data_IF_897606596287
#
_entry.id   IF_897606596287
#
_cell.length_a   1.000
_cell.length_b   1.000
_cell.length_c   1.000
_cell.angle_alpha   90.00
_cell.angle_beta   90.00
_cell.angle_gamma   90.00
#
_symmetry.space_group_name_H-M   'P 1'
#
loop_
_entity.id
_entity.type
_entity.pdbx_description
1 polymer ?
#
# COMPACT_ATOMS: atom_id res chain seq x y z
N UNK A 1 -9.51 -22.43 4.26
CA UNK A 1 -8.94 -21.35 4.93
C UNK A 1 -7.46 -22.06 5.74
N UNK A 2 -8.27 -22.15 6.87
CA UNK A 2 -7.31 -22.34 8.23
C UNK A 2 -6.55 -23.48 7.67
N UNK A 3 -7.04 -24.61 7.07
CA UNK A 3 -6.77 -25.80 6.53
C UNK A 3 -4.95 -25.84 5.43
N UNK A 4 -5.44 -24.78 4.73
CA UNK A 4 -4.41 -24.62 3.68
C UNK A 4 -3.18 -24.36 4.46
N UNK A 5 -3.36 -23.19 5.66
CA UNK A 5 -2.35 -22.62 6.18
C UNK A 5 -1.43 -23.47 6.81
N UNK A 6 -2.44 -24.40 7.56
CA UNK A 6 -1.57 -25.23 8.44
C UNK A 6 -0.84 -26.56 7.73
N UNK A 7 -1.30 -26.73 7.14
CA UNK A 7 -0.43 -27.97 6.06
C UNK A 7 0.44 -27.18 5.50
N UNK A 8 0.66 -25.87 4.90
CA UNK A 8 1.91 -25.18 4.19
C UNK A 8 2.76 -25.22 5.25
N UNK A 9 2.43 -24.99 6.87
CA UNK A 9 3.42 -24.45 7.54
C UNK A 9 4.32 -25.83 7.45
N UNK A 10 4.02 -27.49 7.97
CA UNK A 10 4.95 -28.03 7.57
C UNK A 10 5.67 -28.59 6.10
N UNK A 11 5.51 -27.82 5.12
CA UNK A 11 5.96 -27.94 3.46
C UNK A 11 7.16 -26.72 3.51
N UNK A 12 8.01 -26.93 3.10
CA UNK A 12 9.30 -26.38 2.05
C UNK A 12 8.92 -26.02 1.00
N UNK A 13 8.23 -24.52 1.07
CA UNK A 13 7.51 -23.61 -0.12
C UNK A 13 8.79 -23.60 -1.02
N UNK A 14 8.42 -23.63 -2.19
CA UNK A 14 9.94 -22.73 -3.33
C UNK A 14 9.19 -21.70 -3.91
N UNK A 15 10.46 -20.83 -4.07
CA UNK A 15 9.82 -19.42 -4.05
C UNK A 15 9.40 -19.31 -5.48
N UNK A 16 7.96 -18.90 -6.00
CA UNK A 16 7.79 -18.57 -6.97
C UNK A 16 7.12 -17.35 -7.29
N UNK A 17 7.54 -16.69 -8.79
CA UNK A 17 7.16 -15.31 -9.00
C UNK A 17 5.78 -15.21 -9.45
N UNK A 18 5.23 -13.96 -8.48
CA UNK A 18 4.06 -13.48 -8.66
C UNK A 18 3.84 -12.64 -10.15
N UNK A 19 2.82 -12.72 -10.58
CA UNK A 19 2.36 -11.95 -11.98
C UNK A 19 2.71 -10.89 -12.15
N UNK A 20 3.44 -10.04 -11.36
CA UNK A 20 3.70 -8.71 -11.30
C UNK A 20 5.07 -8.21 -11.63
N UNK A 21 5.80 -9.51 -10.01
CA UNK A 21 6.88 -9.30 -10.65
C UNK A 21 7.71 -10.23 -11.97
N UNK A 22 6.92 -11.18 -12.17
CA UNK A 22 7.16 -11.66 -13.63
C UNK A 22 7.41 -10.79 -14.58
N UNK A 23 5.70 -9.98 -15.19
CA UNK A 23 5.41 -9.23 -15.91
C UNK A 23 6.66 -7.96 -15.52
N UNK A 24 7.00 -7.52 -14.91
CA UNK A 24 8.51 -6.81 -14.64
C UNK A 24 9.80 -7.17 -15.35
N UNK A 25 10.16 -8.37 -14.94
CA UNK A 25 11.58 -9.02 -15.49
C UNK A 25 11.37 -9.28 -17.42
N UNK A 26 9.49 -9.56 -17.33
CA UNK A 26 9.90 -9.78 -19.08
C UNK A 26 9.74 -8.16 -19.42
N UNK A 27 9.51 -6.91 -19.13
CA UNK A 27 9.21 -5.78 -19.58
C UNK A 27 10.38 -4.96 -19.17
N UNK A 28 11.92 -5.55 -19.97
CA UNK A 28 12.84 -4.90 -20.03
C UNK A 28 12.82 -3.31 -19.64
N UNK A 29 11.87 -2.21 -20.55
CA UNK A 29 11.47 -1.13 -19.99
C UNK A 29 10.03 -0.31 -20.30
N UNK A 30 9.48 -0.02 -18.45
CA UNK A 30 8.93 0.09 -18.28
C UNK A 30 8.13 1.70 -18.37
N UNK A 31 7.27 1.77 -19.10
CA UNK A 31 6.86 3.45 -19.61
C UNK A 31 6.78 4.01 -18.09
N UNK A 32 7.58 5.17 -17.97
CA UNK A 32 7.63 6.23 -17.09
C UNK A 32 6.37 6.60 -16.52
N UNK A 33 5.87 6.61 -15.34
CA UNK A 33 4.31 7.51 -14.93
C UNK A 33 4.34 8.94 -15.22
N UNK A 34 5.52 9.60 -16.05
CA UNK A 34 5.43 10.69 -16.41
C UNK A 34 4.86 10.42 -17.82
N UNK A 35 5.24 9.03 -18.89
CA UNK A 35 5.21 9.34 -20.22
C UNK A 35 3.49 9.00 -20.71
N UNK A 36 2.74 8.54 -19.25
CA UNK A 36 1.37 8.69 -19.64
C UNK A 36 1.09 9.90 -19.74
N UNK A 37 0.01 10.27 -20.62
CA UNK A 37 -0.81 11.40 -20.46
C UNK A 37 -1.82 11.64 -19.03
N UNK A 38 -1.20 11.98 -17.55
CA UNK A 38 -1.63 11.53 -16.96
C UNK A 38 -1.96 12.78 -16.62
N UNK A 39 -2.81 13.59 -16.57
CA UNK A 39 -3.26 14.88 -15.96
C UNK A 39 -3.80 15.05 -14.85
N UNK A 40 -2.94 15.60 -13.84
CA UNK A 40 -3.00 15.40 -12.51
C UNK A 40 -4.46 16.50 -12.17
N UNK A 41 -5.11 15.92 -11.68
CA UNK A 41 -6.63 16.79 -11.46
C UNK A 41 -6.46 17.03 -9.54
N UNK A 42 -6.19 18.84 -9.29
CA UNK A 42 -6.20 18.87 -8.11
C UNK A 42 -7.49 19.87 -7.45
N UNK A 43 -8.15 20.46 -8.71
CA UNK A 43 -9.09 21.38 -8.35
C UNK A 43 -10.51 20.56 -8.93
N UNK A 44 -10.81 19.56 -8.67
CA UNK A 44 -12.20 18.60 -8.71
C UNK A 44 -12.85 18.79 -7.58
N UNK A 45 -13.95 18.91 -7.19
CA UNK A 45 -14.58 18.65 -6.43
C UNK A 45 -15.01 17.05 -5.77
N UNK A 46 -15.55 16.99 -4.41
CA UNK A 46 -15.85 15.86 -4.49
C UNK A 46 -17.22 15.23 -4.88
N UNK A 47 -18.57 16.05 -5.78
CA UNK A 47 -19.10 15.85 -6.32
C UNK A 47 -18.53 15.48 -7.21
N UNK A 48 -17.61 15.77 -8.31
CA UNK A 48 -17.00 15.43 -9.44
C UNK A 48 -16.48 14.07 -9.44
N UNK A 49 -15.50 14.22 -8.54
CA UNK A 49 -14.83 13.33 -8.35
C UNK A 49 -16.09 11.58 -8.02
N UNK A 50 -16.78 11.83 -7.38
CA UNK A 50 -17.89 10.95 -6.92
C UNK A 50 -18.53 10.66 -8.39
N UNK A 51 -19.30 11.70 -9.09
CA UNK A 51 -19.54 11.57 -10.68
C UNK A 51 -18.77 10.44 -11.70
N UNK A 52 -17.79 10.63 -11.62
CA UNK A 52 -16.44 10.16 -12.28
C UNK A 52 -16.01 8.57 -11.67
N UNK A 53 -16.62 8.08 -10.96
CA UNK A 53 -16.67 6.77 -10.07
C UNK A 53 -15.70 6.89 -9.03
N UNK A 54 -14.63 7.45 -8.17
CA UNK A 54 -14.49 7.24 -7.40
C UNK A 54 -14.98 7.30 -5.95
N UNK A 55 -15.17 6.32 -4.85
CA UNK A 55 -15.64 5.73 -3.98
C UNK A 55 -15.50 7.01 -3.23
N UNK A 56 -16.76 7.59 -2.13
CA UNK A 56 -17.06 8.01 -1.01
C UNK A 56 -16.49 7.17 -0.47
N UNK A 57 -15.59 6.13 0.03
CA UNK A 57 -14.77 5.79 1.07
C UNK A 57 -13.66 5.68 0.45
N UNK A 58 -13.12 5.54 -0.66
CA UNK A 58 -11.89 6.22 -1.49
C UNK A 58 -11.32 7.70 -1.03
N UNK A 59 -12.55 8.48 -0.99
CA UNK A 59 -11.85 10.35 -0.64
C UNK A 59 -11.82 10.10 1.15
N UNK A 60 -12.08 9.22 1.80
CA UNK A 60 -11.82 9.61 3.25
C UNK A 60 -10.64 8.84 3.37
N UNK A 61 -10.12 8.06 2.62
CA UNK A 61 -8.30 7.36 2.80
C UNK A 61 -7.70 8.03 2.48
N UNK A 62 -6.10 8.16 4.06
CA UNK A 62 -5.28 9.09 4.74
C UNK A 62 -4.29 8.03 4.66
N UNK A 63 -3.19 8.25 5.07
CA UNK A 63 -1.66 7.56 5.43
C UNK A 63 -1.98 7.46 6.91
N UNK A 64 -3.02 7.96 7.59
CA UNK A 64 -3.22 7.03 8.95
C UNK A 64 -4.54 6.18 8.93
N UNK A 65 -5.62 6.24 8.40
CA UNK A 65 -6.26 5.32 8.46
C UNK A 65 -6.47 4.52 7.18
N UNK A 66 -5.56 4.05 6.13
CA UNK A 66 -5.37 3.44 5.17
C UNK A 66 -5.28 2.12 5.94
N UNK A 67 -4.66 1.80 6.78
CA UNK A 67 -3.85 0.55 7.51
C UNK A 67 -5.39 -0.17 7.44
N UNK A 68 -6.64 0.49 8.32
CA UNK A 68 -8.11 0.13 9.16
C UNK A 68 -8.87 0.07 7.70
N UNK A 69 -8.36 0.52 6.43
CA UNK A 69 -9.52 0.78 5.39
C UNK A 69 -10.11 -1.04 5.41
N UNK A 70 -11.57 -0.76 4.72
CA UNK A 70 -11.94 -2.21 4.39
C UNK A 70 -12.88 -1.74 3.25
N UNK A 71 -12.81 -3.12 2.48
CA UNK A 71 -13.50 -3.12 1.32
C UNK A 71 -14.77 -4.03 1.50
N UNK A 72 -16.22 -3.21 0.81
CA UNK A 72 -17.56 -3.70 0.52
C UNK A 72 -16.91 -4.95 -0.54
N UNK A 73 -16.90 -6.32 -0.57
CA UNK A 73 -16.70 -7.12 -1.50
C UNK A 73 -18.14 -6.84 -2.80
N UNK A 74 -19.21 -6.95 -1.90
CA UNK A 74 -20.27 -6.74 -3.11
C UNK A 74 -20.28 -5.81 -4.42
N UNK A 75 -19.47 -4.34 -3.75
CA UNK A 75 -19.70 -3.58 -4.50
C UNK A 75 -18.73 -3.94 -5.89
N UNK A 76 -17.44 -5.12 -5.44
CA UNK A 76 -16.66 -5.47 -6.45
C UNK A 76 -17.32 -6.96 -7.50
N UNK A 77 -17.97 -7.22 -6.33
CA UNK A 77 -18.74 -8.96 -6.85
C UNK A 77 -20.11 -9.04 -6.09
N UNK A 78 -20.87 -8.60 -7.32
CA UNK A 78 -22.67 -8.46 -6.57
C UNK A 78 -22.91 -9.98 -6.49
N UNK A 79 -22.73 -11.02 -7.12
CA UNK A 79 -23.11 -12.71 -6.93
C UNK A 79 -22.43 -13.16 -6.36
N UNK A 80 -21.37 -12.44 -5.24
CA UNK A 80 -20.56 -13.48 -4.20
C UNK A 80 -21.34 -13.92 -2.97
N UNK A 81 -21.04 -14.78 -2.65
CA UNK A 81 -21.44 -15.86 -1.28
C UNK A 81 -20.69 -15.08 -0.32
N UNK A 82 -19.04 -15.42 -0.17
CA UNK A 82 -18.76 -15.27 1.16
C UNK A 82 -17.04 -15.05 0.50
N UNK A 83 -16.81 -15.46 -0.87
CA UNK A 83 -15.16 -15.94 -1.06
C UNK A 83 -15.11 -16.16 -2.53
N UNK A 84 -13.79 -14.99 -2.29
CA UNK A 84 -13.59 -15.01 -3.68
C UNK A 84 -11.79 -15.17 -3.77
N UNK A 85 -11.03 -16.02 -5.15
CA UNK A 85 -9.89 -15.89 -5.50
C UNK A 85 -9.44 -14.80 -6.01
N UNK A 86 -8.25 -14.19 -5.69
CA UNK A 86 -8.10 -12.49 -5.97
C UNK A 86 -6.93 -12.90 -6.24
N UNK A 87 -5.75 -11.91 -7.39
CA UNK A 87 -4.82 -11.80 -8.04
C UNK A 87 -3.70 -13.02 -8.76
N UNK A 88 -2.95 -13.82 -7.76
CA UNK A 88 -2.32 -14.91 -7.91
C UNK A 88 -2.63 -15.93 -7.27
N UNK A 89 -4.40 -16.08 -7.58
CA UNK A 89 -5.03 -17.40 -7.00
C UNK A 89 -4.71 -16.97 -5.11
N UNK A 90 -5.19 -16.20 -4.34
CA UNK A 90 -5.28 -16.45 -2.97
C UNK A 90 -6.61 -16.37 -2.62
N UNK A 91 -6.92 -17.07 -2.18
CA UNK A 91 -8.35 -17.21 -1.24
C UNK A 91 -8.61 -16.28 -0.42
N UNK A 92 -9.65 -15.08 -1.00
CA UNK A 92 -10.17 -14.05 0.03
C UNK A 92 -11.39 -14.21 0.43
N UNK A 93 -11.86 -14.37 1.92
CA UNK A 93 -13.27 -14.65 2.52
C UNK A 93 -12.90 -13.43 3.33
N UNK A 94 -14.76 -13.10 3.16
CA UNK A 94 -15.02 -11.80 3.87
C UNK A 94 -15.62 -12.16 4.99
N UNK A 95 -15.89 -11.31 6.09
CA UNK A 95 -15.88 -11.40 7.54
C UNK A 95 -17.67 -11.50 7.04
N UNK A 96 -18.50 -11.84 8.48
CA UNK A 96 -19.95 -11.79 8.61
C UNK A 96 -20.88 -10.76 7.70
N UNK A 97 -20.21 -9.28 7.83
CA UNK A 97 -20.90 -8.42 6.97
C UNK A 97 -20.49 -8.02 5.77
N UNK A 98 -19.80 -8.84 4.75
CA UNK A 98 -19.34 -9.02 3.25
C UNK A 98 -17.79 -7.70 3.28
N UNK A 99 -17.31 -7.60 4.55
CA UNK A 99 -16.24 -6.77 4.77
C UNK A 99 -14.66 -7.61 4.47
N UNK A 100 -13.43 -7.18 3.68
CA UNK A 100 -12.76 -7.44 4.21
C UNK A 100 -11.56 -6.38 4.35
N UNK A 101 -10.68 -6.26 5.60
CA UNK A 101 -9.45 -5.96 5.42
C UNK A 101 -8.29 -6.22 5.94
N UNK A 102 -7.25 -5.67 6.68
CA UNK A 102 -6.07 -6.39 6.57
C UNK A 102 -6.13 -7.88 6.61
N UNK A 103 -6.70 -8.30 8.10
CA UNK A 103 -6.81 -9.08 8.46
C UNK A 103 -7.21 -10.77 7.73
N UNK A 104 -8.47 -10.14 6.74
CA UNK A 104 -8.97 -10.77 5.71
C UNK A 104 -7.72 -11.49 4.84
N UNK A 105 -7.15 -10.46 4.34
CA UNK A 105 -6.25 -10.09 3.01
C UNK A 105 -4.64 -10.65 4.33
N UNK A 106 -4.26 -10.96 4.92
CA UNK A 106 -3.23 -11.46 5.30
C UNK A 106 -3.74 -13.46 5.88
N UNK A 107 -4.89 -13.32 6.21
CA UNK A 107 -5.45 -14.73 5.94
C UNK A 107 -5.26 -15.35 4.63
N UNK A 108 -5.82 -14.67 3.39
CA UNK A 108 -5.94 -14.51 2.30
C UNK A 108 -4.73 -15.06 1.42
N UNK A 109 -3.76 -14.11 1.62
CA UNK A 109 -2.22 -13.89 1.21
C UNK A 109 -1.26 -15.33 2.03
N UNK A 110 -1.61 -15.57 2.76
CA UNK A 110 -1.30 -17.14 3.38
C UNK A 110 -1.37 -18.47 2.58
N UNK A 111 -2.72 -18.09 2.12
CA UNK A 111 -3.06 -19.20 1.09
C UNK A 111 -2.46 -19.64 -0.70
N UNK A 112 -1.41 -18.41 -0.80
CA UNK A 112 -1.19 -18.75 -2.21
C UNK A 112 0.29 -19.33 -2.36
N UNK A 113 -0.05 -20.24 -2.74
CA UNK A 113 1.40 -21.43 -2.91
C UNK A 113 2.78 -20.80 -2.72
N UNK A 114 2.99 -20.00 -3.18
CA UNK A 114 4.24 -18.69 -3.72
C UNK A 114 4.74 -18.42 -2.05
N UNK A 115 3.87 -18.27 -1.34
CA UNK A 115 4.24 -17.24 0.14
C UNK A 115 4.41 -18.64 1.21
N UNK A 116 5.68 -18.61 1.57
CA UNK A 116 6.05 -19.06 2.98
C UNK A 116 5.29 -18.42 4.24
N UNK A 117 4.47 -18.78 5.21
CA UNK A 117 3.51 -18.75 6.30
C UNK A 117 4.88 -18.29 7.21
N UNK A 118 5.88 -18.56 7.49
CA UNK A 118 7.29 -18.23 7.86
C UNK A 118 7.76 -16.86 8.67
N UNK A 119 7.93 -16.48 7.07
CA UNK A 119 8.47 -15.53 6.66
C UNK A 119 8.11 -14.57 6.73
N UNK A 120 6.80 -14.31 6.72
CA UNK A 120 6.04 -12.94 7.46
C UNK A 120 4.74 -12.70 8.26
N UNK A 121 4.58 -12.03 9.04
CA UNK A 121 3.85 -11.92 10.16
C UNK A 121 2.76 -11.00 9.47
N UNK A 122 1.53 -10.83 10.42
CA UNK A 122 0.58 -9.99 10.40
C UNK A 122 1.14 -8.71 10.41
N UNK A 123 2.22 -7.97 10.75
CA UNK A 123 2.39 -6.51 11.05
C UNK A 123 3.35 -6.22 9.62
N UNK A 124 3.58 -7.58 9.05
CA UNK A 124 4.49 -7.31 7.56
C UNK A 124 3.50 -6.60 6.75
N UNK A 125 2.40 -7.29 6.58
CA UNK A 125 1.08 -7.01 6.14
C UNK A 125 0.69 -5.67 6.22
N UNK A 126 0.16 -5.65 7.62
CA UNK A 126 -0.44 -4.12 7.61
C UNK A 126 0.65 -3.26 7.35
N UNK A 127 1.50 -3.22 7.89
CA UNK A 127 2.84 -1.99 7.41
C UNK A 127 2.41 -1.66 5.60
N UNK A 128 2.52 -3.42 4.97
CA UNK A 128 2.07 -3.26 3.55
C UNK A 128 0.95 -2.56 2.75
N UNK A 129 0.05 -3.20 3.38
CA UNK A 129 -1.38 -2.82 3.39
C UNK A 129 -1.81 -1.07 3.43
N UNK A 130 -1.02 -0.24 4.37
CA UNK A 130 -1.44 1.31 4.75
C UNK A 130 -1.17 1.41 3.73
N UNK A 131 0.43 1.05 2.98
CA UNK A 131 1.11 2.19 1.93
C UNK A 131 0.40 2.14 0.31
N UNK A 132 -0.06 0.56 -0.03
CA UNK A 132 -0.51 0.47 -0.81
C UNK A 132 -1.69 0.63 -1.24
N UNK A 133 -2.64 0.76 -0.04
CA UNK A 133 -4.37 1.69 -0.23
C UNK A 133 -4.01 2.64 -0.09
N UNK A 134 -3.34 3.52 0.58
CA UNK A 134 -3.14 4.64 0.38
C UNK A 134 -2.57 5.24 -1.17
N UNK A 135 -1.45 4.82 -1.65
CA UNK A 135 -1.52 4.52 -2.85
C UNK A 135 -2.53 4.78 -4.28
N UNK A 136 -2.83 3.88 -3.97
CA UNK A 136 -3.89 3.09 -5.01
C UNK A 136 -5.44 4.11 -4.90
N UNK A 137 -5.63 4.84 -3.79
CA UNK A 137 -6.35 5.84 -3.37
C UNK A 137 -6.22 6.99 -4.02
N UNK A 138 -4.87 7.42 -3.80
CA UNK A 138 -4.23 8.48 -4.39
C UNK A 138 -4.46 8.72 -5.54
N UNK A 139 -4.50 7.34 -6.62
CA UNK A 139 -4.52 7.61 -7.76
C UNK A 139 -5.96 7.93 -8.69
N UNK A 140 -7.03 7.17 -7.66
CA UNK A 140 -8.09 7.21 -8.05
C UNK A 140 -8.58 8.72 -7.98
N UNK A 141 -8.12 9.51 -6.90
CA UNK A 141 -8.18 11.07 -6.71
C UNK A 141 -7.37 11.57 -7.49
N UNK A 142 -6.43 11.45 -7.75
CA UNK A 142 -5.37 12.64 -8.35
C UNK A 142 -5.67 11.98 -10.24
N UNK A 143 -6.04 11.21 -10.55
CA UNK A 143 -6.33 10.58 -11.57
C UNK A 143 -7.69 10.00 -11.97
N UNK A 144 -8.67 10.78 -11.70
CA UNK A 144 -10.04 9.97 -11.70
C UNK A 144 -10.19 9.35 -13.57
N UNK A 145 -10.18 10.12 -14.04
CA UNK A 145 -10.27 9.71 -15.71
C UNK A 145 -9.40 8.52 -16.10
N UNK A 146 -8.18 7.90 -15.46
CA UNK A 146 -7.61 7.08 -15.75
C UNK A 146 -7.86 5.51 -14.78
N UNK A 147 -8.11 5.95 -13.16
CA UNK A 147 -8.31 5.16 -11.99
C UNK A 147 -8.83 5.07 -11.49
N UNK A 148 -9.92 6.09 -11.35
CA UNK A 148 -11.36 6.32 -10.91
C UNK A 148 -12.10 4.63 -11.26
N UNK A 149 -12.47 4.02 -9.81
CA UNK A 149 -13.12 2.85 -9.54
C UNK A 149 -11.83 1.57 -10.04
N UNK A 150 -11.12 1.48 -10.30
CA UNK A 150 -9.88 0.45 -11.15
C UNK A 150 -9.17 0.30 -10.45
N UNK A 151 -8.63 1.38 -9.53
CA UNK A 151 -7.23 1.14 -8.91
C UNK A 151 -6.92 0.95 -7.72
N UNK A 152 -8.15 0.98 -6.57
CA UNK A 152 -8.17 0.80 -5.39
C UNK A 152 -8.86 -0.35 -5.23
N UNK A 153 -8.60 -2.06 -5.75
CA UNK A 153 -9.30 -3.01 -5.94
C UNK A 153 -8.89 -4.17 -4.95
N UNK A 154 -9.56 -5.08 -4.38
CA UNK A 154 -8.78 -6.03 -4.01
C UNK A 154 -7.41 -7.25 -4.38
N UNK A 155 -8.03 -7.18 -5.98
CA UNK A 155 -7.32 -7.63 -6.91
C UNK A 155 -6.04 -6.79 -6.95
N UNK A 156 -5.69 -5.65 -7.21
CA UNK A 156 -4.85 -5.07 -7.24
C UNK A 156 -4.17 -4.50 -5.77
N UNK A 157 -4.90 -4.87 -5.28
CA UNK A 157 -3.80 -4.74 -3.16
C UNK A 157 -3.32 -6.28 -3.46
N UNK A 158 -3.97 -7.01 -3.67
CA UNK A 158 -3.38 -8.61 -3.35
C UNK A 158 -1.98 -8.79 -4.32
N UNK A 159 -2.19 -8.71 -5.33
CA UNK A 159 -1.56 -8.14 -6.60
C UNK A 159 0.43 -7.71 -6.06
N UNK A 160 -0.23 -6.66 -5.46
CA UNK A 160 1.23 -5.92 -5.07
C UNK A 160 1.31 -6.64 -3.61
N UNK A 161 0.53 -6.39 -2.31
CA UNK A 161 1.34 -7.44 -1.35
C UNK A 161 2.22 -9.00 -2.24
N UNK A 162 1.62 -9.40 -2.81
CA UNK A 162 2.50 -10.63 -3.58
C UNK A 162 4.10 -10.15 -4.25
N UNK A 163 3.94 -8.68 -5.03
CA UNK A 163 5.16 -7.84 -5.51
C UNK A 163 6.13 -7.54 -4.58
N UNK A 164 5.45 -7.47 -3.33
CA UNK A 164 6.42 -6.90 -2.18
C UNK A 164 6.96 -7.74 -1.80
N UNK A 165 6.37 -9.58 -1.40
CA UNK A 165 6.89 -10.85 -0.94
C UNK A 165 8.00 -10.92 -1.91
N UNK A 166 7.90 -11.08 -3.28
CA UNK A 166 8.78 -11.53 -4.10
C UNK A 166 10.00 -10.25 -4.26
N UNK A 167 9.99 -9.17 -4.31
CA UNK A 167 10.97 -8.38 -3.94
C UNK A 167 11.67 -8.20 -2.60
N UNK A 168 10.99 -8.06 -1.33
CA UNK A 168 11.98 -8.32 0.12
C UNK A 168 12.00 -9.12 0.53
N UNK A 169 11.16 -9.96 0.46
CA UNK A 169 11.43 -12.14 0.75
C UNK A 169 12.50 -12.70 -0.24
N UNK A 170 11.63 -12.73 -1.57
CA UNK A 170 12.21 -14.03 -1.87
C UNK A 170 13.44 -13.12 -2.95
N UNK A 171 13.29 -11.84 -3.03
CA UNK A 171 14.81 -11.39 -3.71
C UNK A 171 15.53 -10.84 -2.66
N UNK A 172 15.11 -10.54 -1.21
CA UNK A 172 16.09 -9.63 -0.71
C UNK A 172 16.42 -8.32 -1.09
N UNK A 173 15.62 -7.65 -1.97
CA UNK A 173 16.11 -6.28 -2.28
C UNK A 173 14.88 -5.03 -1.20
N UNK A 174 16.11 -4.71 -0.17
CA UNK A 174 15.15 -4.07 0.91
C UNK A 174 15.64 -2.28 0.44
N UNK A 175 13.98 -2.06 0.92
CA UNK A 175 14.03 -0.49 1.15
C UNK A 175 14.95 0.75 1.18
N UNK A 176 14.62 2.13 1.04
CA UNK A 176 15.89 2.73 1.40
C UNK A 176 15.76 2.52 2.89
N UNK A 177 14.98 2.43 3.65
CA UNK A 177 14.76 2.93 5.05
C UNK A 177 14.68 1.52 5.66
N UNK A 178 14.71 0.52 4.99
CA UNK A 178 14.99 -0.83 6.04
C UNK A 178 16.52 -0.76 5.87
N UNK A 179 17.11 -0.69 4.44
CA UNK A 179 19.03 -0.52 4.44
C UNK A 179 19.56 0.38 5.64
N UNK A 180 18.72 1.47 6.30
CA UNK A 180 19.65 2.53 6.96
C UNK A 180 19.03 1.86 8.27
N UNK A 181 18.40 1.60 8.82
CA UNK A 181 17.70 0.80 10.24
C UNK A 181 18.30 -0.26 10.52
N UNK A 182 18.55 -1.32 8.91
CA UNK A 182 19.49 -2.56 9.79
C UNK A 182 21.32 -2.08 9.30
N UNK A 183 21.39 -0.80 9.10
CA UNK A 183 22.50 -0.53 9.29
C UNK A 183 23.47 -1.25 8.32
N UNK A 184 23.18 -1.36 6.61
CA UNK A 184 23.85 -1.73 5.40
C UNK A 184 23.81 -0.17 4.92
N UNK A 185 22.92 0.85 4.95
CA UNK A 185 23.43 2.18 4.59
C UNK A 185 22.79 3.48 5.62
N UNK A 186 23.00 4.69 5.39
CA UNK A 186 23.37 5.40 6.28
C UNK A 186 21.84 6.56 5.69
N UNK A 187 21.31 7.06 6.70
CA UNK A 187 20.73 8.63 5.95
C UNK A 187 21.15 9.64 5.49
N UNK A 188 22.70 9.93 5.38
CA UNK A 188 23.37 10.71 5.02
C UNK A 188 23.49 11.14 3.80
N UNK A 189 22.72 9.69 3.23
CA UNK A 189 22.48 9.86 1.11
C UNK A 189 21.32 10.71 0.94
N UNK A 190 21.55 11.15 -0.19
CA UNK A 190 20.38 11.86 -0.81
C UNK A 190 19.17 10.68 -0.63
N UNK A 191 17.75 11.03 -0.12
CA UNK A 191 16.83 10.29 -0.07
C UNK A 191 15.46 10.99 -0.62
N UNK A 192 14.48 10.02 -1.25
CA UNK A 192 13.71 10.59 -1.55
C UNK A 192 12.30 10.43 -0.71
N UNK A 193 12.04 11.43 0.47
CA UNK A 193 10.81 10.57 1.09
C UNK A 193 9.70 11.11 1.32
N UNK A 194 8.35 10.73 1.59
CA UNK A 194 7.08 11.15 1.67
C UNK A 194 6.52 11.43 2.91
N UNK A 195 6.16 12.51 3.23
CA UNK A 195 5.83 13.07 4.54
C UNK A 195 4.33 12.20 4.72
N UNK A 196 4.20 11.26 5.46
CA UNK A 196 3.41 10.51 6.04
C UNK A 196 2.31 11.37 6.76
N UNK A 197 2.65 11.28 7.93
CA UNK A 197 2.12 12.02 8.81
C UNK A 197 2.69 13.14 10.05
N UNK A 198 1.71 14.44 10.00
CA UNK A 198 2.23 15.11 11.07
C UNK A 198 1.55 15.27 12.26
N UNK A 199 2.12 15.33 13.31
CA UNK A 199 1.41 14.95 14.83
C UNK A 199 1.89 17.03 15.39
N UNK A 200 0.92 17.50 15.84
CA UNK A 200 1.23 18.51 16.74
C UNK A 200 1.29 17.60 18.08
N UNK A 201 2.56 17.85 18.87
CA UNK A 201 2.57 17.77 20.34
C UNK A 201 2.40 18.73 21.18
N UNK A 202 1.60 18.25 22.53
CA UNK A 202 1.72 19.17 23.96
C UNK A 202 2.12 20.74 23.98
N UNK A 203 3.45 19.95 23.84
CA UNK A 203 4.57 20.93 23.98
C UNK A 203 4.80 21.93 22.71
N UNK A 204 3.72 22.03 21.52
CA UNK A 204 4.34 22.71 20.31
C UNK A 204 5.07 22.48 19.50
N UNK A 205 5.75 20.98 19.77
CA UNK A 205 6.29 20.63 18.75
C UNK A 205 5.61 19.92 17.63
N UNK A 206 6.76 19.35 16.50
CA UNK A 206 5.64 18.75 15.32
C UNK A 206 6.71 17.63 15.34
N UNK A 207 5.82 15.96 16.03
CA UNK A 207 6.57 14.83 15.05
C UNK A 207 5.76 14.40 14.14
N UNK A 208 6.94 14.14 12.80
CA UNK A 208 6.67 14.22 11.80
C UNK A 208 7.00 12.48 11.34
N UNK A 209 6.04 11.82 9.97
CA UNK A 209 6.21 10.65 9.89
C UNK A 209 6.55 10.68 9.01
N UNK A 210 8.04 10.04 8.03
CA UNK A 210 8.49 10.13 6.34
C UNK A 210 7.80 8.39 6.12
N UNK A 211 8.07 8.58 4.66
CA UNK A 211 8.16 7.13 4.20
C UNK A 211 9.07 7.11 2.90
N UNK A 212 9.67 5.77 2.96
CA UNK A 212 10.29 5.86 0.82
C UNK A 212 8.78 4.98 0.43
N UNK A 213 7.92 4.80 1.01
CA UNK A 213 6.51 4.08 0.12
C UNK A 213 6.58 2.20 0.58
N UNK A 214 7.92 2.12 1.94
CA UNK A 214 8.04 0.84 2.23
C UNK A 214 7.78 0.65 3.79
N UNK A 215 8.63 1.66 4.31
CA UNK A 215 8.45 1.75 5.90
C UNK A 215 8.35 3.30 5.80
N UNK A 216 8.13 3.52 7.72
CA UNK A 216 8.08 4.57 7.74
C UNK A 216 8.94 5.10 8.84
N UNK A 217 8.92 6.09 9.34
CA UNK A 217 10.73 6.39 10.16
C UNK A 217 9.78 7.89 10.82
N UNK A 218 9.97 8.08 12.01
CA UNK A 218 9.88 9.12 12.81
C UNK A 218 10.95 9.77 12.47
N UNK A 219 11.00 10.84 11.89
CA UNK A 219 11.69 11.96 11.87
C UNK A 219 12.03 13.39 12.45
N UNK A 220 12.37 14.11 13.02
CA UNK A 220 12.99 15.28 13.70
C UNK A 220 13.21 16.23 12.55
N UNK A 221 12.79 17.11 12.81
CA UNK A 221 12.99 18.66 11.74
C UNK A 221 13.20 19.87 12.77
N UNK A 222 14.40 20.49 11.64
CA UNK A 222 14.95 21.62 12.74
C UNK A 222 14.08 22.76 12.37
N UNK A 223 14.40 24.08 13.10
CA UNK A 223 13.55 24.95 13.48
C UNK A 223 12.56 25.62 11.93
N UNK A 224 13.34 25.70 10.92
CA UNK A 224 13.00 25.82 9.57
C UNK A 224 11.66 25.07 8.87
N UNK A 225 12.26 23.97 9.00
CA UNK A 225 11.11 22.98 8.63
C UNK A 225 10.14 23.09 9.32
N UNK A 226 10.05 23.21 11.06
CA UNK A 226 9.70 22.49 11.29
C UNK A 226 8.11 24.29 11.04
N UNK A 227 8.82 25.47 11.36
CA UNK A 227 8.05 26.78 10.53
C UNK A 227 7.61 26.39 9.76
N UNK A 228 8.21 25.58 8.50
CA UNK A 228 7.22 25.98 6.88
C UNK A 228 6.15 24.40 7.30
N UNK A 229 6.43 23.53 8.72
CA UNK A 229 5.30 22.31 8.42
C UNK A 229 3.92 23.21 9.26
N UNK A 230 4.24 24.12 10.01
CA UNK A 230 3.63 25.02 11.11
C UNK A 230 2.50 26.27 10.17
N UNK A 231 3.36 26.78 8.94
CA UNK A 231 2.70 27.25 8.02
C UNK A 231 1.89 26.57 6.80
N UNK A 232 1.86 25.38 7.07
CA UNK A 232 1.14 24.30 5.86
C UNK A 232 1.77 24.26 4.62
N UNK A 233 2.86 24.71 4.86
CA UNK A 233 4.09 24.32 3.51
C UNK A 233 4.39 22.86 3.36
N UNK A 234 4.53 22.47 4.32
CA UNK A 234 4.63 21.01 4.23
C UNK A 234 3.95 20.13 4.61
N UNK A 235 3.00 19.00 3.92
CA UNK A 235 1.75 18.63 4.42
C UNK A 235 2.06 17.09 4.07
N UNK A 236 1.49 15.94 4.67
CA UNK A 236 0.67 15.07 4.04
C UNK A 236 0.69 14.75 2.70
N UNK A 237 1.47 13.80 2.49
CA UNK A 237 1.52 13.35 0.69
C UNK A 237 2.51 14.03 -0.05
N UNK A 238 3.55 15.58 0.55
CA UNK A 238 4.28 15.62 0.02
C UNK A 238 5.72 14.82 0.01
N UNK A 239 6.45 15.01 -0.80
CA UNK A 239 7.78 14.23 -1.26
C UNK A 239 9.10 15.78 -0.63
N UNK A 240 9.90 14.98 -0.22
CA UNK A 240 10.79 15.87 0.35
C UNK A 240 12.37 15.32 -0.28
N UNK A 241 13.59 16.09 -0.56
CA UNK A 241 14.81 15.40 -0.99
C UNK A 241 15.60 16.25 -0.35
#
# INVERSE_FOLDING_TARGET
>A
QERIIVEKKNLRIRPQCGRWMAARKEKGALKNFQSFTLELRTDLTKSELLSLGVSGSTLKINSLNSKEFRFDLRRFYPALDCSILVGDGALLVCDRYGCVGTHEFFRAFLTLDSVDPSLVDELWLENHYRWIVWKLAAYEVCFPHHFAGRSLTPENVMLQLKYRYDREIDACQRSAIKKCLEGDDTFCKRLVLCVATVVRNGDGQFTVELTDGWYPIKAQFDQRLTDLVARKKIVPGYKLM
#
